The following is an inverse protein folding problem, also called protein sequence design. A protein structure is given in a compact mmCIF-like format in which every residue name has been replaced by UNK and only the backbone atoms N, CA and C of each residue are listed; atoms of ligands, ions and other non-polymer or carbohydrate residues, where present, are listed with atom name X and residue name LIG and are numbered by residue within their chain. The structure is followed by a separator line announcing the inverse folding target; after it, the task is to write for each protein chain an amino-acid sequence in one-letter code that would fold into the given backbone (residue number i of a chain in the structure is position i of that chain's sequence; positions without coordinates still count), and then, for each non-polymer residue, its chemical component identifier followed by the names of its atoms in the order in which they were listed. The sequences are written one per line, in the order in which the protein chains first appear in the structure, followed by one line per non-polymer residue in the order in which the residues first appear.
data_IF_086550872107
#
_entry.id   IF_086550872107
#
_cell.length_a   1.000
_cell.length_b   1.000
_cell.length_c   1.000
_cell.angle_alpha   90.00
_cell.angle_beta   90.00
_cell.angle_gamma   90.00
#
_symmetry.space_group_name_H-M   'P 1'
#
loop_
_entity.id
_entity.type
_entity.pdbx_description
1 polymer ?
#
# COMPACT_ATOMS: atom_id res chain seq x y z
N UNK A 1 18.42 9.90 -31.45
CA UNK A 1 18.31 10.69 -30.77
C UNK A 1 17.00 10.78 -30.09
N UNK A 2 16.79 10.66 -28.85
CA UNK A 2 15.69 10.71 -28.25
C UNK A 2 15.13 12.17 -28.31
N UNK A 3 14.09 12.49 -28.52
CA UNK A 3 13.73 13.85 -28.61
C UNK A 3 13.23 13.80 -26.78
N UNK A 4 13.11 15.36 -26.33
CA UNK A 4 12.86 15.01 -25.10
C UNK A 4 11.27 15.31 -25.14
N UNK A 5 11.14 14.60 -24.24
CA UNK A 5 9.35 14.40 -24.21
C UNK A 5 9.18 15.79 -22.56
N UNK A 6 7.95 16.26 -23.13
CA UNK A 6 7.71 17.63 -21.80
C UNK A 6 7.32 16.06 -20.52
N UNK A 7 6.77 16.34 -19.45
CA UNK A 7 6.50 15.39 -18.85
C UNK A 7 5.31 15.62 -18.78
N UNK A 8 4.01 16.58 -19.22
CA UNK A 8 2.80 16.09 -19.97
C UNK A 8 2.63 14.33 -20.89
N UNK A 9 3.38 15.15 -21.82
CA UNK A 9 3.70 14.02 -22.71
C UNK A 9 4.24 12.70 -22.56
N UNK A 10 5.04 12.75 -21.58
CA UNK A 10 5.21 11.67 -20.74
C UNK A 10 4.46 10.67 -20.28
N UNK A 11 3.74 11.16 -19.58
CA UNK A 11 2.33 10.43 -19.40
C UNK A 11 1.80 10.03 -20.09
N UNK A 12 0.96 10.92 -21.11
CA UNK A 12 0.51 10.36 -21.95
C UNK A 12 0.95 9.26 -22.71
N UNK A 13 1.96 9.26 -22.82
CA UNK A 13 2.96 7.78 -23.40
C UNK A 13 2.49 6.98 -22.60
N UNK A 14 3.05 6.74 -21.21
CA UNK A 14 2.86 5.93 -20.28
C UNK A 14 1.46 5.32 -20.50
N UNK A 15 0.34 6.15 -20.23
CA UNK A 15 -0.97 5.39 -20.76
C UNK A 15 -1.51 4.38 -21.74
N UNK A 16 -1.19 5.22 -22.83
CA UNK A 16 -1.17 4.74 -24.38
C UNK A 16 -0.29 3.37 -24.12
N UNK A 17 0.95 3.29 -23.42
CA UNK A 17 1.53 2.04 -23.27
C UNK A 17 1.20 1.39 -22.61
N UNK A 18 0.54 1.03 -21.59
CA UNK A 18 -0.07 0.62 -20.53
C UNK A 18 -1.25 0.32 -21.06
N UNK A 19 -2.28 1.21 -21.65
CA UNK A 19 -3.22 0.56 -22.62
C UNK A 19 -3.21 -0.92 -23.56
N UNK A 20 -2.02 -0.43 -24.29
CA UNK A 20 -1.93 -1.27 -25.72
C UNK A 20 -1.64 -2.90 -25.03
N UNK A 21 -0.82 -2.51 -23.99
CA UNK A 21 0.00 -3.74 -23.24
C UNK A 21 -0.75 -4.61 -22.71
N UNK A 22 -1.49 -3.91 -21.71
CA UNK A 22 -2.63 -5.00 -20.84
C UNK A 22 -3.48 -4.87 -21.36
N UNK A 23 -4.32 -4.52 -22.41
CA UNK A 23 -5.98 -4.53 -22.89
C UNK A 23 -5.93 -4.73 -24.29
N UNK A 24 -4.60 -4.92 -24.62
CA UNK A 24 -4.01 -5.71 -25.68
C UNK A 24 -4.58 -5.20 -27.93
N UNK A 25 -5.26 -3.33 -27.45
CA UNK A 25 -5.72 -2.43 -28.02
C UNK A 25 -5.52 -0.84 -27.63
N UNK A 26 -5.71 -0.40 -28.61
CA UNK A 26 -5.52 1.27 -28.53
C UNK A 26 -6.13 1.94 -29.94
N UNK A 27 -7.07 3.15 -29.33
CA UNK A 27 -7.60 3.72 -30.42
C UNK A 27 -6.94 4.92 -29.97
N UNK A 28 -6.95 5.85 -31.29
CA UNK A 28 -6.60 7.42 -30.85
C UNK A 28 -7.68 8.31 -29.80
N UNK A 29 -8.88 7.88 -29.98
CA UNK A 29 -9.86 8.20 -29.07
C UNK A 29 -9.90 7.73 -27.26
N UNK A 30 -9.28 6.91 -27.29
CA UNK A 30 -8.81 6.71 -25.79
C UNK A 30 -7.90 7.44 -25.05
N UNK A 31 -6.59 7.80 -26.06
CA UNK A 31 -6.13 8.99 -25.69
C UNK A 31 -6.97 10.34 -25.40
N UNK A 32 -7.47 10.66 -25.98
CA UNK A 32 -8.12 11.64 -26.26
C UNK A 32 -9.67 11.88 -24.74
N UNK A 33 -10.16 11.02 -24.84
CA UNK A 33 -11.22 10.71 -23.39
C UNK A 33 -10.43 11.01 -22.35
N UNK A 34 -8.79 9.86 -22.62
CA UNK A 34 -8.65 10.44 -20.80
C UNK A 34 -7.54 11.16 -20.70
N UNK A 35 -7.01 12.02 -21.67
CA UNK A 35 -6.81 13.30 -21.26
C UNK A 35 -7.34 14.71 -21.53
N UNK A 36 -8.54 14.69 -22.36
CA UNK A 36 -9.31 15.74 -22.72
C UNK A 36 -8.40 16.38 -23.86
N UNK A 37 -7.76 16.27 -24.83
CA UNK A 37 -6.74 16.79 -25.59
C UNK A 37 -7.69 16.79 -27.06
N UNK A 38 -7.27 16.97 -28.14
CA UNK A 38 -7.70 17.29 -29.40
C UNK A 38 -6.87 16.17 -30.01
N UNK A 39 -7.98 15.97 -31.26
CA UNK A 39 -7.18 14.54 -32.32
C UNK A 39 -5.93 15.04 -33.02
N UNK A 40 -5.66 16.33 -33.29
CA UNK A 40 -4.14 16.29 -33.65
C UNK A 40 -3.23 16.27 -32.56
N UNK A 41 -3.34 16.62 -31.13
CA UNK A 41 -2.47 15.97 -30.32
C UNK A 41 -2.29 14.66 -30.03
N UNK A 42 -3.33 13.96 -29.70
CA UNK A 42 -3.50 12.72 -30.09
C UNK A 42 -2.67 11.51 -30.73
N UNK A 43 -3.09 12.11 -32.17
CA UNK A 43 -2.19 11.67 -33.40
C UNK A 43 -0.65 11.93 -32.89
N UNK A 44 -0.27 13.14 -32.45
CA UNK A 44 1.39 13.61 -32.05
C UNK A 44 1.92 12.35 -31.08
N UNK A 45 1.05 12.50 -30.31
CA UNK A 45 1.97 11.81 -28.97
C UNK A 45 1.57 9.88 -29.72
N UNK A 46 0.60 9.45 -30.24
CA UNK A 46 0.87 8.33 -31.31
C UNK A 46 2.23 7.95 -31.87
N UNK A 47 2.47 9.07 -32.55
CA UNK A 47 3.20 9.19 -33.94
C UNK A 47 4.24 9.12 -32.72
N UNK A 48 4.87 9.96 -31.88
CA UNK A 48 6.18 10.00 -30.75
C UNK A 48 6.32 8.64 -30.07
N UNK A 49 5.15 7.88 -29.46
CA UNK A 49 5.38 6.74 -29.18
C UNK A 49 5.89 5.69 -30.12
N UNK A 50 5.44 5.26 -31.30
CA UNK A 50 5.84 4.64 -32.66
C UNK A 50 7.30 5.01 -33.04
N UNK A 51 7.41 6.37 -32.71
CA UNK A 51 8.87 6.45 -33.51
C UNK A 51 10.18 5.95 -32.07
N UNK A 52 9.74 6.36 -30.92
CA UNK A 52 10.31 5.63 -29.96
C UNK A 52 10.60 4.06 -29.61
N UNK A 53 9.41 3.46 -30.33
CA UNK A 53 9.04 1.82 -30.17
C UNK A 53 8.72 1.51 -31.10
N UNK A 54 8.88 1.44 -32.47
CA UNK A 54 8.48 1.15 -34.25
C UNK A 54 7.77 -0.06 -33.80
N UNK A 55 8.32 -1.13 -32.65
CA UNK A 55 7.88 -2.88 -32.79
C UNK A 55 6.87 -2.81 -32.11
N UNK A 56 6.79 -1.65 -31.14
CA UNK A 56 5.48 -2.05 -30.01
C UNK A 56 4.22 -2.43 -30.76
N UNK A 57 3.66 -1.41 -31.54
CA UNK A 57 2.65 -1.36 -31.86
C UNK A 57 2.01 -1.50 -33.59
N UNK A 58 1.35 -2.39 -34.35
CA UNK A 58 0.92 -2.70 -35.51
C UNK A 58 -0.28 -1.99 -35.53
N UNK A 59 -0.73 -1.10 -36.52
CA UNK A 59 -2.29 -0.69 -36.87
C UNK A 59 -3.02 -1.86 -37.53
N UNK A 60 -4.58 -1.88 -36.97
CA UNK A 60 -5.09 -3.28 -37.53
C UNK A 60 -6.11 -2.08 -38.23
N UNK A 61 -6.49 -2.24 -39.47
CA UNK A 61 -7.64 -1.22 -40.26
C UNK A 61 -8.83 -2.00 -39.96
N UNK A 62 -8.97 -3.00 -39.72
CA UNK A 62 -10.43 -4.04 -39.85
C UNK A 62 -10.67 -3.10 -38.82
N UNK A 63 -10.69 -3.39 -37.13
CA UNK A 63 -10.84 -2.97 -35.84
C UNK A 63 -10.63 -1.80 -35.65
N UNK A 64 -9.55 -0.76 -36.46
CA UNK A 64 -9.36 0.28 -36.56
C UNK A 64 -8.27 1.10 -34.91
N UNK A 65 -7.63 0.22 -34.92
CA UNK A 65 -6.99 0.27 -33.55
C UNK A 65 -5.58 0.14 -33.80
N UNK A 66 -4.69 0.28 -33.20
CA UNK A 66 -3.11 -0.51 -32.69
C UNK A 66 -3.02 -1.10 -31.90
N UNK A 67 -2.35 -2.27 -32.33
CA UNK A 67 -2.44 -3.74 -31.17
C UNK A 67 -0.92 -4.13 -30.93
N UNK A 68 -0.48 -4.35 -29.93
CA UNK A 68 0.82 -4.98 -29.29
C UNK A 68 1.09 -5.88 -30.44
N UNK A 69 2.39 -5.75 -30.48
CA UNK A 69 3.27 -6.72 -31.64
C UNK A 69 3.85 -7.68 -30.84
N UNK A 70 4.28 -9.09 -31.09
CA UNK A 70 5.10 -10.24 -30.61
C UNK A 70 6.75 -9.59 -30.15
N UNK A 71 7.01 -8.47 -30.08
CA UNK A 71 8.09 -8.05 -30.50
C UNK A 71 7.86 -7.04 -29.40
N UNK A 72 7.01 -6.53 -28.58
CA UNK A 72 6.31 -5.39 -27.54
C UNK A 72 7.43 -5.23 -26.46
N UNK A 73 8.42 -4.51 -26.45
CA UNK A 73 9.09 -4.08 -25.28
C UNK A 73 8.80 -2.61 -24.55
N UNK A 74 8.04 -2.86 -23.28
CA UNK A 74 7.52 -1.80 -22.77
C UNK A 74 8.88 -0.05 -22.55
N UNK A 75 8.72 0.83 -23.04
CA UNK A 75 9.57 1.58 -22.54
C UNK A 75 9.31 2.44 -21.27
N UNK A 76 8.26 2.59 -20.77
CA UNK A 76 7.64 3.18 -19.36
C UNK A 76 7.90 2.26 -18.87
N UNK A 77 8.42 2.29 -17.32
CA UNK A 77 7.90 1.63 -16.56
C UNK A 77 6.90 1.20 -15.36
N UNK A 78 6.34 0.03 -15.29
CA UNK A 78 4.99 -0.43 -14.85
C UNK A 78 5.47 -1.18 -13.19
N UNK A 79 4.21 -1.18 -12.48
CA UNK A 79 4.36 -1.84 -11.29
C UNK A 79 3.17 -2.79 -11.15
N UNK A 80 3.11 -4.44 -11.16
CA UNK A 80 1.86 -5.30 -10.91
C UNK A 80 0.82 -4.68 -10.13
N UNK A 81 1.37 -3.86 -8.86
CA UNK A 81 0.69 -3.34 -7.83
C UNK A 81 -0.22 -2.20 -8.83
N UNK A 82 0.56 -1.22 -9.29
CA UNK A 82 -0.29 -0.17 -10.22
C UNK A 82 -1.12 -0.50 -11.15
N UNK A 83 -0.72 -1.57 -11.94
CA UNK A 83 -1.71 -2.04 -13.22
C UNK A 83 -3.00 -2.75 -12.80
N UNK A 84 -3.07 -3.63 -11.37
CA UNK A 84 -3.88 -4.05 -10.88
C UNK A 84 -4.92 -2.67 -10.08
N UNK A 85 -4.26 -1.77 -9.62
CA UNK A 85 -4.89 -0.39 -9.05
C UNK A 85 -5.50 0.28 -9.93
N UNK A 86 -5.38 0.29 -11.06
CA UNK A 86 -6.29 0.20 -12.52
C UNK A 86 -6.68 -0.30 -12.85
N UNK A 87 -6.92 -1.67 -13.09
CA UNK A 87 -8.14 -2.34 -13.69
C UNK A 87 -8.76 -2.35 -11.90
N UNK A 88 -8.80 -2.42 -11.59
CA UNK A 88 -9.48 -2.46 -9.88
C UNK A 88 -10.49 -1.09 -9.29
N UNK A 89 -9.49 0.07 -9.73
CA UNK A 89 -10.37 1.35 -9.43
C UNK A 89 -10.33 2.55 -10.46
N UNK A 90 -9.79 2.42 -11.15
CA UNK A 90 -9.63 2.77 -12.52
C UNK A 90 -8.25 4.31 -12.08
N UNK A 91 -8.03 4.27 -10.83
CA UNK A 91 -7.58 4.98 -10.24
C UNK A 91 -5.64 5.91 -10.54
N UNK A 92 -5.64 7.09 -10.85
CA UNK A 92 -4.40 7.79 -11.18
C UNK A 92 -5.11 8.31 -12.71
N UNK A 93 -6.46 8.34 -13.20
CA UNK A 93 -7.04 8.67 -14.37
C UNK A 93 -8.11 9.97 -14.40
N UNK A 94 -7.58 10.95 -13.03
CA UNK A 94 -8.58 11.73 -13.12
C UNK A 94 -9.87 11.65 -13.88
N UNK A 95 -10.92 10.77 -13.72
CA UNK A 95 -12.27 10.72 -14.19
C UNK A 95 -12.52 9.40 -14.90
N UNK A 96 -13.64 8.95 -14.06
CA UNK A 96 -14.67 7.83 -14.77
C UNK A 96 -13.95 6.51 -15.63
N UNK A 97 -15.38 5.77 -15.87
CA UNK A 97 -15.65 4.62 -15.62
C UNK A 97 -15.21 3.65 -17.36
N UNK A 98 -14.42 4.25 -17.89
CA UNK A 98 -13.71 3.58 -19.23
C UNK A 98 -13.04 2.34 -19.19
N UNK A 99 -12.33 2.55 -18.30
CA UNK A 99 -11.17 1.13 -18.01
C UNK A 99 -11.74 0.20 -17.59
N UNK A 100 -12.99 0.38 -16.34
CA UNK A 100 -13.19 -0.73 -16.01
C UNK A 100 -14.20 -1.95 -16.41
N UNK A 101 -14.87 -1.33 -18.08
CA UNK A 101 -15.06 -2.00 -18.87
C UNK A 101 -14.50 -3.08 -19.38
N UNK A 102 -12.70 -3.22 -19.61
CA UNK A 102 -12.59 -3.85 -20.43
C UNK A 102 -11.96 -5.26 -19.89
N UNK A 103 -11.36 -5.17 -18.50
CA UNK A 103 -10.98 -6.40 -17.98
C UNK A 103 -11.78 -5.63 -16.48
N UNK A 104 -13.14 -7.33 -16.64
CA UNK A 104 -13.77 -7.74 -15.08
C UNK A 104 -12.53 -7.67 -13.75
N UNK A 105 -12.67 -6.98 -12.81
CA UNK A 105 -11.91 -6.65 -11.87
C UNK A 105 -12.83 -6.12 -11.10
N UNK A 106 -13.02 -7.48 -9.62
CA UNK A 106 -13.46 -7.01 -8.74
C UNK A 106 -12.14 -7.13 -6.96
N UNK A 107 -12.70 -6.43 -6.39
CA UNK A 107 -11.77 -6.54 -4.69
C UNK A 107 -12.76 -6.70 -3.81
N UNK A 108 -12.25 -6.94 -2.52
CA UNK A 108 -13.21 -6.94 -1.00
C UNK A 108 -13.53 -5.95 -1.02
N UNK A 109 -13.27 -4.51 -1.34
CA UNK A 109 -13.57 -2.64 -1.18
C UNK A 109 -13.12 -2.85 0.01
N UNK A 110 -13.56 -1.66 0.33
CA UNK A 110 -12.88 -0.72 1.48
C UNK A 110 -14.42 -0.25 2.96
N UNK A 111 -14.08 -1.22 3.73
CA UNK A 111 -15.32 -1.18 4.67
C UNK A 111 -15.33 0.00 5.51
N UNK A 112 -14.07 0.97 5.88
CA UNK A 112 -13.84 1.93 6.17
C UNK A 112 -12.74 3.04 5.78
N UNK A 113 -13.82 4.67 5.73
CA UNK A 113 -13.13 5.53 4.94
C UNK A 113 -13.03 6.37 5.89
N UNK A 114 -11.72 7.05 6.11
CA UNK A 114 -11.35 8.18 6.77
C UNK A 114 -12.10 9.60 6.68
N UNK A 115 -12.70 10.20 7.30
CA UNK A 115 -13.19 11.77 6.98
C UNK A 115 -11.94 12.51 6.51
N UNK A 116 -12.30 13.13 5.56
CA UNK A 116 -11.96 13.70 4.62
C UNK A 116 -10.61 15.42 5.29
N UNK A 117 -11.86 15.61 6.18
CA UNK A 117 -11.51 16.69 6.86
C UNK A 117 -10.34 16.23 8.04
N UNK A 118 -10.80 15.28 8.74
CA UNK A 118 -9.83 15.19 9.78
C UNK A 118 -8.29 14.61 9.17
N UNK A 119 -8.44 14.30 8.22
CA UNK A 119 -7.08 13.51 7.37
C UNK A 119 -6.20 15.13 7.38
N UNK A 120 -6.86 15.59 6.85
CA UNK A 120 -6.47 16.76 5.80
C UNK A 120 -5.37 17.25 7.31
N UNK A 121 -6.07 17.73 8.29
CA UNK A 121 -5.54 18.72 9.88
C UNK A 121 -4.47 17.16 10.13
N UNK A 122 -4.75 16.05 10.35
CA UNK A 122 -3.68 15.09 10.88
C UNK A 122 -2.49 15.07 9.62
N UNK A 123 -2.29 14.82 8.84
CA UNK A 123 -1.08 14.99 7.68
C UNK A 123 -0.77 16.70 7.60
N UNK A 124 -0.99 17.57 7.93
CA UNK A 124 -0.85 19.22 8.09
C UNK A 124 -0.27 19.18 9.05
N UNK A 125 -0.50 18.67 10.13
CA UNK A 125 0.12 18.19 11.57
C UNK A 125 1.37 17.33 11.63
N UNK A 126 1.45 16.28 11.15
CA UNK A 126 2.29 15.84 10.92
C UNK A 126 3.50 16.48 9.96
N UNK A 127 2.89 17.23 9.04
CA UNK A 127 3.77 18.07 8.28
C UNK A 127 4.47 19.10 8.57
N UNK A 128 4.18 19.61 9.79
CA UNK A 128 4.61 20.93 10.35
C UNK A 128 5.12 20.61 11.82
N UNK A 129 4.55 19.12 12.07
CA UNK A 129 5.49 18.50 13.24
C UNK A 129 4.61 19.68 14.63
N UNK A 130 2.88 19.78 14.62
CA UNK A 130 2.57 20.50 15.88
C UNK A 130 1.50 19.11 15.81
N UNK A 131 1.07 19.61 17.57
CA UNK A 131 0.87 18.80 18.49
C UNK A 131 -0.88 18.89 18.01
N UNK A 132 -1.78 18.44 18.20
CA UNK A 132 -3.51 17.96 17.51
C UNK A 132 -3.96 17.25 19.18
N UNK A 133 -5.10 18.50 19.53
CA UNK A 133 -6.28 17.65 20.34
C UNK A 133 -6.75 16.87 19.50
N UNK A 134 -7.25 15.71 20.00
CA UNK A 134 -8.31 14.89 19.63
C UNK A 134 -8.96 14.16 20.37
N UNK A 135 -10.86 14.16 20.03
CA UNK A 135 -11.64 13.01 20.58
C UNK A 135 -11.44 11.43 20.04
N UNK A 136 -10.74 10.66 20.70
CA UNK A 136 -10.59 9.21 20.65
C UNK A 136 -11.71 8.43 21.20
N UNK A 137 -12.33 7.64 20.32
CA UNK A 137 -12.96 6.19 21.16
C UNK A 137 -12.41 5.34 21.22
N UNK A 138 -12.12 4.85 22.37
CA UNK A 138 -10.87 3.73 22.09
C UNK A 138 -11.92 1.97 22.64
N UNK A 139 -11.65 1.14 22.35
CA UNK A 139 -12.48 0.23 22.31
C UNK A 139 -12.60 -0.33 24.36
N UNK A 140 -11.07 -0.31 24.67
CA UNK A 140 -10.83 -0.61 25.63
C UNK A 140 -11.96 0.46 27.07
N UNK A 141 -11.68 1.64 26.67
CA UNK A 141 -11.73 2.80 27.56
C UNK A 141 -12.48 4.01 27.33
N UNK A 142 -13.49 3.64 26.35
CA UNK A 142 -14.99 4.64 25.26
C UNK A 142 -13.91 5.82 24.72
N UNK A 143 -14.74 6.98 25.06
CA UNK A 143 -14.37 8.35 24.59
C UNK A 143 -13.15 9.31 25.38
N UNK A 144 -12.73 9.76 24.76
CA UNK A 144 -11.34 10.50 25.55
C UNK A 144 -10.59 11.72 25.30
N UNK A 145 -10.76 12.81 25.52
CA UNK A 145 -9.60 13.77 24.88
C UNK A 145 -8.22 13.42 24.90
N UNK A 146 -7.46 13.74 23.86
CA UNK A 146 -6.22 12.77 23.90
C UNK A 146 -5.04 14.36 23.39
N UNK A 147 -3.91 14.47 23.89
CA UNK A 147 -3.06 15.35 23.30
C UNK A 147 -1.85 14.93 22.52
N UNK A 148 -1.95 14.15 21.38
CA UNK A 148 -1.28 13.67 20.68
C UNK A 148 -0.13 14.32 19.59
N UNK A 149 0.94 14.31 19.44
CA UNK A 149 1.94 14.79 18.27
C UNK A 149 1.97 13.44 16.80
N UNK A 150 1.11 13.67 15.90
CA UNK A 150 0.95 13.13 15.26
C UNK A 150 2.89 12.84 14.06
N UNK A 151 3.20 11.65 14.35
CA UNK A 151 4.68 11.50 13.35
C UNK A 151 4.46 10.76 12.06
N UNK A 152 3.78 9.85 11.71
CA UNK A 152 3.25 8.87 10.70
C UNK A 152 1.91 8.86 10.23
N UNK A 153 1.24 8.11 9.11
CA UNK A 153 0.52 7.19 8.74
C UNK A 153 1.19 5.55 8.52
N UNK A 154 0.06 5.22 8.88
CA UNK A 154 0.71 3.36 8.81
C UNK A 154 -1.07 2.79 8.26
N UNK A 155 -0.51 1.82 7.41
CA UNK A 155 -1.47 1.10 6.66
C UNK A 155 -1.28 0.02 7.39
N UNK A 156 -2.18 -1.02 8.31
CA UNK A 156 -1.94 -2.22 8.00
C UNK A 156 -2.94 -3.07 7.35
N UNK A 157 -3.50 -2.62 6.14
CA UNK A 157 -4.34 -3.78 5.01
C UNK A 157 -5.56 -3.66 5.29
N UNK A 158 -6.44 -3.56 6.24
CA UNK A 158 -7.48 -3.36 6.64
C UNK A 158 -8.00 -1.67 6.95
N UNK A 159 -6.91 -0.90 7.80
CA UNK A 159 -7.57 0.28 8.84
C UNK A 159 -6.15 0.95 8.38
N UNK A 160 -6.39 2.48 8.23
CA UNK A 160 -5.47 3.60 8.79
C UNK A 160 -5.30 3.71 9.66
N UNK A 161 -3.90 4.07 10.08
CA UNK A 161 -3.66 4.60 11.61
C UNK A 161 -2.86 5.70 11.64
N UNK A 162 -2.57 6.65 12.56
CA UNK A 162 -1.69 7.87 12.54
C UNK A 162 -0.85 6.99 13.95
N UNK A 163 0.46 7.41 13.71
CA UNK A 163 1.24 6.89 14.90
C UNK A 163 1.96 8.29 15.74
N UNK A 164 1.63 8.62 17.12
CA UNK A 164 1.90 9.34 17.49
C UNK A 164 2.21 9.17 18.53
N UNK A 165 3.19 10.42 19.05
CA UNK A 165 3.50 10.40 20.49
C UNK A 165 2.11 10.64 21.23
N UNK A 166 2.00 10.28 22.08
CA UNK A 166 0.44 10.54 23.43
C UNK A 166 1.30 11.39 24.05
N UNK A 167 0.88 12.68 24.30
CA UNK A 167 1.28 13.37 25.61
C UNK A 167 1.11 13.23 27.13
N UNK A 168 -0.32 12.40 27.30
CA UNK A 168 -0.42 12.18 28.33
C UNK A 168 -0.15 10.86 29.20
N UNK A 169 0.33 9.58 27.89
CA UNK A 169 0.62 8.68 28.25
C UNK A 169 2.24 8.65 28.22
N UNK A 170 3.06 9.26 27.72
CA UNK A 170 4.59 10.01 27.44
C UNK A 170 4.75 8.95 26.32
N UNK A 171 4.41 8.15 25.25
CA UNK A 171 4.85 7.09 24.60
C UNK A 171 4.31 7.22 23.39
N UNK A 172 5.10 6.31 22.16
CA UNK A 172 4.29 6.38 21.11
C UNK A 172 2.57 5.13 21.06
N UNK A 173 2.34 5.50 20.12
CA UNK A 173 1.22 4.65 20.25
C UNK A 173 0.22 4.83 18.61
N UNK A 174 -0.13 3.86 18.25
CA UNK A 174 -1.29 3.87 17.03
C UNK A 174 -2.81 4.37 17.43
N UNK A 175 -3.61 5.28 16.86
CA UNK A 175 -4.55 5.63 16.69
C UNK A 175 -5.21 5.33 15.45
N UNK A 176 -5.87 4.37 15.49
CA UNK A 176 -7.33 4.00 14.45
C UNK A 176 -7.90 5.36 13.74
N UNK A 177 -7.60 5.99 12.16
CA UNK A 177 -8.09 7.24 12.03
C UNK A 177 -9.68 7.10 12.43
N UNK A 178 -10.31 6.18 12.16
CA UNK A 178 -11.70 5.93 12.10
C UNK A 178 -12.51 6.24 13.46
N UNK A 179 -11.54 6.35 14.45
CA UNK A 179 -11.77 6.44 15.92
C UNK A 179 -11.72 7.58 16.53
N UNK A 180 -11.23 8.45 15.78
CA UNK A 180 -10.97 10.34 15.58
C UNK A 180 -12.25 10.76 15.45
N UNK A 181 -13.00 11.47 16.48
CA UNK A 181 -14.27 11.50 16.35
C UNK A 181 -14.08 13.23 15.83
N UNK A 182 -12.88 13.82 16.91
CA UNK A 182 -12.78 15.22 16.22
C UNK A 182 -11.52 15.74 16.44
N UNK A 183 -11.17 16.26 15.58
CA UNK A 183 -9.52 17.32 15.61
C UNK A 183 -9.42 18.47 15.96
N UNK A 184 -8.67 18.85 16.62
CA UNK A 184 -8.29 20.08 16.66
C UNK A 184 -6.73 20.89 16.59
N UNK A 185 -6.07 21.27 15.49
CA UNK A 185 -4.99 21.63 15.48
C UNK A 185 -4.53 23.18 16.89
N UNK A 186 -3.48 22.22 17.39
CA UNK A 186 -2.49 23.20 18.49
C UNK A 186 -1.39 24.04 17.39
N UNK A 187 -1.33 25.25 18.50
CA UNK A 187 0.01 26.02 18.17
C UNK A 187 1.31 25.65 19.04
N UNK A 188 1.79 24.12 19.24
CA UNK A 188 2.23 23.50 20.03
C UNK A 188 3.70 22.52 18.96
N UNK A 189 4.32 23.27 18.92
CA UNK A 189 5.42 22.44 18.06
C UNK A 189 5.53 21.35 18.51
N UNK A 190 6.27 20.02 18.04
CA UNK A 190 6.68 18.59 18.62
C UNK A 190 8.24 19.20 19.11
N UNK A 191 7.85 18.77 20.45
CA UNK A 191 9.72 18.35 20.90
C UNK A 191 10.31 17.33 20.50
N UNK A 192 11.72 17.29 20.95
CA UNK A 192 12.56 16.48 19.92
C UNK A 192 12.27 14.94 20.75
N UNK A 193 11.79 14.64 21.80
CA UNK A 193 11.34 13.35 21.93
C UNK A 193 9.92 12.83 21.91
N UNK A 194 9.29 13.71 20.80
CA UNK A 194 7.79 13.22 20.62
C UNK A 194 7.97 13.08 18.77
N UNK A 195 9.46 13.29 18.72
CA UNK A 195 9.44 13.30 16.96
C UNK A 195 9.63 12.03 16.58
N UNK A 196 9.68 11.44 15.07
CA UNK A 196 9.82 10.15 14.74
C UNK A 196 11.30 9.82 14.74
N UNK A 197 12.33 10.64 14.96
CA UNK A 197 13.26 10.15 15.33
C UNK A 197 13.19 9.42 16.85
N UNK A 198 12.77 9.71 17.75
CA UNK A 198 12.73 9.14 18.83
C UNK A 198 11.51 8.12 19.26
N UNK A 199 11.09 7.63 18.18
CA UNK A 199 10.46 6.48 18.18
C UNK A 199 11.25 5.42 18.27
N UNK A 200 11.52 4.68 19.15
CA UNK A 200 12.12 3.45 19.02
C UNK A 200 11.86 2.25 18.20
N UNK A 201 10.39 2.02 18.53
CA UNK A 201 9.76 0.60 17.64
C UNK A 201 9.71 1.09 16.23
N UNK A 202 9.50 2.20 15.74
CA UNK A 202 9.46 2.74 14.72
C UNK A 202 10.77 2.60 13.73
N UNK A 203 11.69 2.96 14.56
CA UNK A 203 13.20 3.54 13.66
C UNK A 203 13.86 1.28 13.67
N UNK A 204 13.51 1.19 14.96
CA UNK A 204 13.81 -0.17 14.67
C UNK A 204 13.10 -1.19 13.68
N UNK A 205 14.73 -1.51 12.77
CA UNK A 205 13.91 -2.52 11.69
C UNK A 205 14.16 -3.75 12.45
N UNK A 206 13.12 -4.73 11.84
CA UNK A 206 13.04 -6.36 12.00
C UNK A 206 12.79 -6.97 10.88
N UNK A 207 13.37 -8.77 10.37
CA UNK A 207 13.62 -9.45 9.37
C UNK A 207 12.82 -10.36 10.27
N UNK A 208 11.35 -10.40 9.55
CA UNK A 208 10.40 -11.09 9.32
C UNK A 208 11.02 -12.60 8.55
N UNK A 209 11.70 -13.80 8.65
CA UNK A 209 11.63 -14.53 7.96
C UNK A 209 10.45 -15.65 8.36
N UNK A 210 10.03 -15.95 7.32
CA UNK A 210 8.81 -16.80 6.67
C UNK A 210 9.02 -18.05 6.30
N UNK A 211 8.31 -19.05 6.61
CA UNK A 211 8.53 -20.66 5.75
C UNK A 211 7.13 -21.05 5.64
N UNK A 212 6.81 -21.98 4.88
CA UNK A 212 5.78 -22.44 4.85
C UNK A 212 4.90 -23.55 5.82
N UNK A 213 3.99 -23.31 5.88
CA UNK A 213 3.65 -23.46 7.22
C UNK A 213 3.84 -25.42 7.36
N UNK A 214 4.44 -26.35 8.28
CA UNK A 214 4.80 -27.87 8.00
C UNK A 214 3.46 -28.61 7.81
N UNK A 215 2.37 -28.23 8.44
CA UNK A 215 1.26 -29.06 8.16
C UNK A 215 0.83 -28.42 6.68
N UNK A 216 1.51 -28.00 6.01
CA UNK A 216 0.66 -28.28 4.38
C UNK A 216 1.01 -29.48 3.85
N UNK A 217 0.24 -30.16 3.15
CA UNK A 217 0.14 -30.97 2.17
C UNK A 217 1.58 -30.96 1.20
N UNK A 218 1.16 -29.62 0.58
CA UNK A 218 1.79 -29.28 -0.98
C UNK A 218 2.46 -27.73 -0.50
N UNK A 219 3.95 -27.84 0.60
CA UNK A 219 4.40 -26.53 0.75
C UNK A 219 4.80 -25.51 -0.58
N UNK A 220 4.99 -26.24 -1.82
CA UNK A 220 5.28 -26.33 -3.29
C UNK A 220 4.77 -24.96 -3.77
N UNK A 221 3.10 -25.12 -3.27
CA UNK A 221 2.50 -23.76 -3.76
C UNK A 221 2.70 -22.65 -3.36
N UNK A 222 2.73 -22.91 -1.86
CA UNK A 222 3.30 -21.43 -1.36
C UNK A 222 4.77 -21.02 -1.21
N UNK A 223 5.63 -21.61 -1.57
CA UNK A 223 7.10 -21.37 -1.96
C UNK A 223 6.87 -20.74 -3.89
N UNK A 224 6.10 -21.36 -3.96
CA UNK A 224 5.70 -20.53 -5.91
C UNK A 224 5.14 -18.96 -5.44
N UNK A 225 4.27 -19.16 -5.06
CA UNK A 225 2.87 -18.07 -4.55
C UNK A 225 3.54 -16.73 -3.88
N UNK A 226 5.29 -16.93 -2.96
CA UNK A 226 5.38 -15.78 -2.44
C UNK A 226 6.74 -15.74 -3.40
N UNK A 227 7.22 -16.54 -3.97
CA UNK A 227 8.73 -16.57 -4.88
C UNK A 227 9.78 -16.91 -3.72
N UNK A 228 9.34 -17.72 -2.95
CA UNK A 228 10.57 -18.25 -2.12
C UNK A 228 11.73 -18.59 -2.27
N UNK A 229 13.09 -18.61 -1.89
CA UNK A 229 14.40 -18.86 -2.39
C UNK A 229 14.81 -19.98 -1.20
N UNK A 230 15.08 -20.94 -1.49
CA UNK A 230 15.24 -22.02 -0.33
C UNK A 230 14.13 -22.41 0.36
N UNK A 231 12.72 -21.85 0.38
CA UNK A 231 11.52 -22.29 1.19
C UNK A 231 11.33 -21.40 2.09
N UNK A 232 12.29 -20.31 2.08
CA UNK A 232 12.16 -18.74 2.67
C UNK A 232 11.96 -17.57 2.22
N UNK A 233 10.91 -17.09 2.34
CA UNK A 233 10.54 -15.23 2.65
C UNK A 233 11.32 -14.52 3.40
N UNK A 234 11.68 -13.30 3.29
CA UNK A 234 12.01 -12.36 4.28
C UNK A 234 11.43 -11.13 4.45
N UNK A 235 10.76 -10.69 4.90
CA UNK A 235 10.42 -9.57 5.00
C UNK A 235 11.11 -7.94 6.38
N UNK A 236 11.57 -6.92 5.36
CA UNK A 236 11.82 -6.32 6.39
C UNK A 236 10.87 -5.17 6.89
N UNK A 237 10.69 -5.03 8.16
CA UNK A 237 9.63 -4.04 8.65
C UNK A 237 9.75 -3.04 9.79
N UNK A 238 9.27 -2.23 10.25
CA UNK A 238 10.05 -1.54 11.48
C UNK A 238 8.70 -2.20 12.83
N UNK A 239 9.51 -2.80 13.65
CA UNK A 239 8.96 -3.06 14.76
C UNK A 239 7.78 -2.62 15.72
N UNK A 240 7.53 -1.17 15.71
CA UNK A 240 5.75 -0.44 15.16
C UNK A 240 4.87 -1.46 14.33
N UNK A 241 5.53 -2.10 13.09
CA UNK A 241 4.58 -2.83 12.11
C UNK A 241 4.32 -4.25 12.12
N UNK A 242 5.25 -4.66 12.73
CA UNK A 242 5.99 -6.19 12.73
C UNK A 242 4.26 -7.35 13.19
N UNK A 243 3.85 -6.93 14.20
CA UNK A 243 2.19 -7.69 14.13
C UNK A 243 1.61 -7.22 13.47
N UNK A 244 1.17 -6.11 13.06
CA UNK A 244 0.40 -6.16 11.75
C UNK A 244 0.67 -6.47 10.30
N UNK A 245 1.74 -6.67 10.45
CA UNK A 245 2.17 -7.43 9.01
C UNK A 245 2.06 -8.84 9.47
N UNK A 246 2.36 -9.52 10.55
CA UNK A 246 2.20 -11.01 10.46
C UNK A 246 0.86 -11.51 10.59
N UNK A 247 -0.55 -10.43 11.04
CA UNK A 247 -2.13 -10.81 11.32
C UNK A 247 -2.04 -10.75 9.86
N UNK A 248 -1.67 -9.63 8.54
CA UNK A 248 -2.34 -9.30 7.13
C UNK A 248 -2.11 -10.46 6.27
N UNK A 249 -1.00 -11.31 6.66
CA UNK A 249 -0.33 -12.45 6.17
C UNK A 249 -0.94 -13.47 7.06
N UNK A 250 -1.49 -14.06 7.72
CA UNK A 250 -1.83 -14.87 8.54
C UNK A 250 -1.08 -15.73 9.23
N UNK A 251 0.26 -15.18 9.49
CA UNK A 251 1.67 -15.73 10.00
C UNK A 251 1.10 -16.56 11.02
N UNK A 252 1.71 -17.88 11.25
CA UNK A 252 1.54 -18.89 12.67
C UNK A 252 2.50 -18.22 13.56
N UNK A 253 2.68 -17.41 14.69
CA UNK A 253 3.55 -17.01 15.10
C UNK A 253 3.73 -18.05 16.64
N UNK A 254 2.75 -19.41 16.63
CA UNK A 254 2.85 -20.00 18.15
C UNK A 254 4.01 -20.82 17.88
N UNK A 255 4.41 -20.90 19.68
CA UNK A 255 5.39 -21.60 20.18
C UNK A 255 6.23 -23.15 18.70
N UNK A 256 4.90 -23.53 18.59
CA UNK A 256 4.53 -25.12 18.01
C UNK A 256 4.39 -25.38 16.47
N UNK A 257 4.06 -24.10 16.23
CA UNK A 257 3.37 -24.26 14.76
C UNK A 257 1.72 -24.86 14.77
N UNK A 258 1.24 -24.41 15.44
CA UNK A 258 0.19 -25.55 15.57
C UNK A 258 -1.28 -24.66 15.40
N UNK A 259 -1.09 -23.41 14.59
CA UNK A 259 -2.58 -23.02 14.15
C UNK A 259 -2.90 -23.90 13.16
N UNK A 260 -3.78 -23.87 12.34
CA UNK A 260 -4.46 -24.58 11.33
C UNK A 260 -3.91 -24.13 10.31
N UNK A 261 -3.09 -25.22 9.64
CA UNK A 261 -2.52 -24.73 8.24
C UNK A 261 -3.13 -24.48 7.13
N UNK A 262 -4.74 -24.30 7.19
CA UNK A 262 -5.42 -24.20 5.80
C UNK A 262 -5.75 -22.51 6.21
N UNK A 263 -5.64 -22.06 7.09
CA UNK A 263 -5.66 -20.40 7.13
C UNK A 263 -4.41 -20.25 7.63
N UNK A 264 -3.77 -20.50 8.05
CA UNK A 264 -1.76 -19.72 8.39
C UNK A 264 -1.13 -20.70 7.06
N UNK A 265 -0.88 -20.46 5.70
CA UNK A 265 0.31 -20.88 5.06
C UNK A 265 1.25 -20.50 5.60
N UNK A 266 1.79 -19.72 6.15
CA UNK A 266 3.16 -19.05 6.72
C UNK A 266 3.37 -19.14 8.30
N UNK A 267 5.13 -19.57 8.30
CA UNK A 267 5.09 -19.97 10.11
C UNK A 267 6.23 -18.60 10.23
N UNK A 268 6.15 -18.37 11.17
CA UNK A 268 8.05 -17.40 11.53
C UNK A 268 8.41 -18.12 12.19
N UNK A 269 9.85 -17.92 11.54
CA UNK A 269 11.31 -19.11 11.62
C UNK A 269 11.90 -18.85 12.88
N UNK A 270 11.76 -17.72 13.30
CA UNK A 270 12.44 -17.42 14.71
C UNK A 270 11.36 -15.62 15.37
N UNK A 271 11.17 -16.54 16.55
CA UNK A 271 9.73 -15.30 17.59
C UNK A 271 10.92 -14.67 18.44
N UNK A 272 11.92 -14.64 18.37
CA UNK A 272 12.74 -14.31 19.19
C UNK A 272 12.99 -12.72 18.49
N UNK A 273 13.03 -12.56 17.50
CA UNK A 273 12.51 -11.32 16.62
C UNK A 273 11.87 -10.54 17.08
N UNK A 274 10.57 -10.96 17.93
CA UNK A 274 9.74 -10.33 18.49
C UNK A 274 9.93 -9.80 19.63
N UNK A 275 10.85 -10.34 20.20
CA UNK A 275 11.18 -9.70 22.00
C UNK A 275 11.04 -8.44 21.50
N UNK A 276 10.65 -7.61 22.77
CA UNK A 276 10.44 -5.85 23.08
C UNK A 276 9.70 -5.20 21.79
N UNK A 277 8.79 -6.42 21.39
CA UNK A 277 8.15 -5.45 19.70
C UNK A 277 6.57 -5.26 20.63
N UNK A 278 6.03 -4.17 20.68
CA UNK A 278 5.13 -3.73 21.12
C UNK A 278 4.00 -4.40 20.66
N UNK A 279 3.72 -4.25 19.04
CA UNK A 279 3.05 -4.72 17.83
C UNK A 279 2.81 -6.10 17.81
N UNK A 280 3.94 -6.71 18.80
CA UNK A 280 3.50 -8.30 18.24
C UNK A 280 2.46 -9.29 18.80
N UNK A 281 1.62 -8.35 19.92
CA UNK A 281 0.33 -8.86 20.73
C UNK A 281 -1.03 -9.07 19.34
N UNK A 282 -0.52 -8.70 18.50
CA UNK A 282 -1.27 -8.48 17.32
C UNK A 282 -1.31 -9.81 16.26
N UNK A 283 -0.13 -10.33 16.65
CA UNK A 283 0.25 -11.36 15.87
C UNK A 283 -0.53 -12.89 16.06
N UNK A 284 -0.60 -13.73 15.19
CA UNK A 284 -1.62 -14.96 15.04
C UNK A 284 -0.75 -16.08 16.07
N UNK A 285 -1.36 -16.63 16.98
CA UNK A 285 -0.55 -17.95 17.98
C UNK A 285 0.46 -16.48 19.25
N UNK A 286 0.78 -16.01 18.54
CA UNK A 286 2.00 -14.81 19.63
C UNK A 286 1.52 -14.88 21.32
N UNK A 287 2.26 -15.65 22.28
CA UNK A 287 1.92 -15.59 23.45
C UNK A 287 3.36 -15.23 23.70
N UNK A 288 2.72 -13.74 24.79
CA UNK A 288 3.80 -12.92 25.38
C UNK A 288 4.60 -13.93 26.56
N UNK A 289 5.46 -13.81 26.64
CA UNK A 289 6.11 -14.47 27.70
C UNK A 289 6.30 -13.56 29.26
N UNK A 290 5.36 -14.20 29.70
CA UNK A 290 4.96 -12.98 31.02
C UNK A 290 3.66 -12.41 30.94
N UNK A 291 2.41 -12.48 30.88
CA UNK A 291 1.52 -11.54 31.10
C UNK A 291 1.36 -10.11 31.57
N UNK A 292 1.83 -9.44 30.22
CA UNK A 292 1.62 -8.35 29.92
C UNK A 292 0.29 -7.97 29.03
N UNK A 293 -0.65 -7.73 29.86
CA UNK A 293 -2.17 -7.09 29.17
C UNK A 293 -1.87 -5.91 28.35
N UNK A 294 -2.20 -6.05 27.12
CA UNK A 294 -2.36 -5.34 26.00
C UNK A 294 -3.26 -4.18 26.51
N UNK A 295 -2.78 -2.69 26.23
CA UNK A 295 -3.67 -1.67 26.23
C UNK A 295 -3.85 -0.77 25.55
#
# INVERSE_FOLDING_TARGET
MQLPLSHSQRERLAYLELKAYFVGELRRGDIEARFSIKPAAATRDLNAYRQHAPDNLAYDPYIKAYIPTPRFQPVFPFSAERVLAWFLHGIGDGQGPMVARSIPCEGAGQLVQPDFGMLSEITRAIHSGHALQISYLSLSSGAAKKVIVPVALADNGLRWHVRAYDRQKKRFADFVLTRIDKVKALDEPAASHERIEADAQWNRRIKLRLLPHPGLKHPEAVVADYRMQNGLVTLNVSAALAGYVLLRWAVDCSPDRSLDSARHHLCLADRSVLEGVDSAVLAPGFVAANGAEAA
#
